data_IF_643608557981
#
_entry.id   IF_643608557981
#
_cell.length_a   1.000
_cell.length_b   1.000
_cell.length_c   1.000
_cell.angle_alpha   90.00
_cell.angle_beta   90.00
_cell.angle_gamma   90.00
#
_symmetry.space_group_name_H-M   'P 1'
#
loop_
_entity.id
_entity.type
_entity.pdbx_description
1 polymer ?
#
# COMPACT_ATOMS: atom_id res chain seq x y z
N UNK A 1 -43.02 -9.09 -27.12
CA UNK A 1 -41.93 -7.87 -27.62
C UNK A 1 -41.55 -7.66 -26.58
N UNK A 2 -40.52 -9.13 -26.11
CA UNK A 2 -39.58 -8.63 -25.03
C UNK A 2 -38.35 -7.63 -25.43
N UNK A 3 -38.46 -6.37 -25.68
CA UNK A 3 -37.23 -5.64 -26.15
C UNK A 3 -36.46 -5.03 -24.46
N UNK A 4 -37.41 -5.38 -23.32
CA UNK A 4 -37.06 -5.02 -21.99
C UNK A 4 -36.00 -5.84 -21.41
N UNK A 5 -35.93 -6.96 -21.68
CA UNK A 5 -35.05 -8.25 -21.39
C UNK A 5 -33.80 -7.92 -21.46
N UNK A 6 -33.35 -7.38 -22.49
CA UNK A 6 -32.30 -6.88 -22.43
C UNK A 6 -30.92 -6.10 -21.93
N UNK A 7 -32.10 -5.60 -21.00
CA UNK A 7 -31.54 -4.21 -20.58
C UNK A 7 -31.19 -3.92 -18.96
N UNK A 8 -30.84 -5.54 -18.23
CA UNK A 8 -30.71 -5.85 -17.10
C UNK A 8 -29.56 -6.22 -16.87
N UNK A 9 -29.32 -7.67 -17.83
CA UNK A 9 -27.90 -8.38 -18.37
C UNK A 9 -28.02 -9.16 -18.93
N UNK A 10 -26.90 -8.67 -20.31
CA UNK A 10 -26.52 -9.73 -21.14
C UNK A 10 -26.42 -11.41 -20.94
N UNK A 11 -27.61 -11.80 -21.52
CA UNK A 11 -27.75 -13.16 -21.12
C UNK A 11 -26.53 -14.01 -21.92
N UNK A 12 -26.40 -15.48 -21.16
CA UNK A 12 -24.78 -16.27 -21.83
C UNK A 12 -25.20 -15.90 -22.99
N UNK A 13 -26.29 -16.47 -24.12
CA UNK A 13 -26.33 -16.11 -25.40
C UNK A 13 -25.85 -14.86 -25.86
N UNK A 14 -26.26 -13.30 -25.43
CA UNK A 14 -25.76 -12.02 -25.78
C UNK A 14 -23.94 -11.82 -25.50
N UNK A 15 -24.02 -12.70 -24.61
CA UNK A 15 -22.41 -12.56 -24.33
C UNK A 15 -21.68 -13.64 -25.06
N UNK A 16 -22.60 -14.53 -25.83
CA UNK A 16 -21.57 -15.33 -26.68
C UNK A 16 -20.99 -14.58 -27.80
N UNK A 17 -21.96 -13.89 -28.56
CA UNK A 17 -22.36 -13.03 -29.51
C UNK A 17 -21.15 -11.73 -29.37
N UNK A 18 -21.36 -11.42 -27.97
CA UNK A 18 -19.99 -9.61 -28.47
C UNK A 18 -19.00 -10.62 -28.35
N UNK A 19 -18.65 -11.74 -27.49
CA UNK A 19 -17.68 -12.17 -27.09
C UNK A 19 -16.86 -12.56 -28.80
N UNK A 20 -18.35 -13.20 -29.59
CA UNK A 20 -17.42 -13.69 -31.42
C UNK A 20 -17.24 -12.89 -31.84
N UNK A 21 -18.40 -11.54 -32.23
CA UNK A 21 -17.48 -10.13 -32.47
C UNK A 21 -16.24 -9.41 -32.38
N UNK A 22 -15.99 -9.49 -31.15
CA UNK A 22 -14.56 -9.38 -30.69
C UNK A 22 -13.38 -10.39 -31.32
N UNK A 23 -13.89 -11.71 -30.99
CA UNK A 23 -12.71 -12.84 -31.95
C UNK A 23 -12.81 -12.46 -33.04
N UNK A 24 -13.79 -12.19 -34.02
CA UNK A 24 -13.50 -11.62 -35.39
C UNK A 24 -12.69 -10.24 -35.19
N UNK A 25 -13.23 -9.11 -34.89
CA UNK A 25 -11.85 -8.27 -35.08
C UNK A 25 -10.85 -8.21 -34.01
N UNK A 26 -10.11 -8.82 -33.50
CA UNK A 26 -8.82 -9.33 -32.63
C UNK A 26 -8.18 -10.40 -32.85
N UNK A 27 -9.07 -11.74 -33.91
CA UNK A 27 -9.11 -12.83 -33.86
C UNK A 27 -8.58 -13.86 -32.98
N UNK A 28 -8.48 -14.60 -32.97
CA UNK A 28 -8.77 -16.26 -31.88
C UNK A 28 -7.28 -16.25 -31.27
N UNK A 29 -6.45 -15.49 -31.68
CA UNK A 29 -4.71 -15.84 -31.31
C UNK A 29 -4.81 -14.68 -30.63
N UNK A 30 -5.13 -13.17 -30.79
CA UNK A 30 -5.09 -12.45 -30.02
C UNK A 30 -5.58 -12.41 -28.49
N UNK A 31 -6.53 -12.90 -28.27
CA UNK A 31 -7.20 -13.10 -26.84
C UNK A 31 -6.66 -13.51 -25.99
N UNK A 32 -6.23 -14.79 -26.30
CA UNK A 32 -5.27 -15.73 -25.13
C UNK A 32 -3.80 -15.15 -25.45
N UNK A 33 -3.17 -14.45 -26.36
CA UNK A 33 -1.97 -13.58 -26.35
C UNK A 33 -1.93 -12.40 -25.26
N UNK A 34 -2.80 -11.55 -25.55
CA UNK A 34 -3.18 -10.49 -24.39
C UNK A 34 -3.59 -11.18 -23.13
N UNK A 35 -4.02 -12.37 -22.66
CA UNK A 35 -4.54 -12.30 -21.34
C UNK A 35 -3.02 -13.62 -21.15
N UNK A 36 -2.14 -13.80 -21.47
CA UNK A 36 -0.70 -14.21 -21.13
C UNK A 36 -0.50 -13.32 -20.67
N UNK A 37 0.15 -12.30 -21.20
CA UNK A 37 0.82 -11.02 -20.95
C UNK A 37 0.32 -10.17 -19.79
N UNK A 38 -1.21 -9.77 -19.84
CA UNK A 38 -1.82 -9.26 -18.38
C UNK A 38 -1.83 -10.33 -17.59
N UNK A 39 -1.78 -11.56 -17.73
CA UNK A 39 -1.80 -12.44 -16.51
C UNK A 39 -0.51 -12.16 -16.30
N UNK A 40 0.73 -12.31 -16.37
CA UNK A 40 2.25 -12.51 -16.23
C UNK A 40 2.68 -11.04 -15.47
N UNK A 41 1.98 -9.91 -16.55
CA UNK A 41 2.57 -8.78 -15.50
C UNK A 41 1.50 -8.66 -14.03
N UNK A 42 0.61 -9.23 -13.85
CA UNK A 42 -0.32 -9.02 -12.64
C UNK A 42 0.19 -9.54 -11.70
N UNK A 43 0.94 -11.29 -12.30
CA UNK A 43 1.61 -12.09 -11.46
C UNK A 43 2.51 -11.25 -10.84
N UNK A 44 3.49 -11.33 -11.70
CA UNK A 44 4.62 -10.25 -10.98
C UNK A 44 4.47 -9.19 -10.06
N UNK A 45 3.45 -8.42 -10.38
CA UNK A 45 2.92 -6.98 -9.77
C UNK A 45 2.54 -8.15 -8.21
N UNK A 46 1.53 -8.75 -7.95
CA UNK A 46 1.43 -9.46 -7.07
C UNK A 46 2.87 -10.01 -5.99
N UNK A 47 3.30 -10.67 -6.63
CA UNK A 47 5.11 -11.02 -6.05
C UNK A 47 5.71 -10.23 -5.69
N UNK A 48 5.72 -9.13 -5.89
CA UNK A 48 6.31 -7.43 -5.97
C UNK A 48 5.60 -7.03 -4.84
N UNK A 49 4.35 -6.56 -4.58
CA UNK A 49 3.57 -6.52 -3.42
C UNK A 49 3.78 -7.32 -1.98
N UNK A 50 3.82 -8.80 -2.49
CA UNK A 50 3.92 -9.72 -1.41
C UNK A 50 5.22 -9.76 -0.84
N UNK A 51 6.57 -9.18 -1.77
CA UNK A 51 7.78 -9.31 -0.92
C UNK A 51 7.64 -7.62 -0.19
N UNK A 52 6.93 -6.70 -0.48
CA UNK A 52 6.96 -5.47 0.28
C UNK A 52 6.83 -5.69 0.93
N UNK A 53 5.28 -6.61 1.27
CA UNK A 53 4.78 -6.38 2.43
C UNK A 53 5.50 -7.14 3.49
N UNK A 54 6.32 -8.45 2.84
CA UNK A 54 7.29 -8.83 4.09
C UNK A 54 8.52 -8.07 4.26
N UNK A 55 8.62 -7.58 3.84
CA UNK A 55 10.13 -6.36 4.18
C UNK A 55 9.69 -5.62 4.77
N UNK A 56 8.55 -4.36 4.67
CA UNK A 56 7.70 -3.43 5.87
C UNK A 56 7.41 -4.42 7.04
N UNK A 57 7.18 -5.47 7.20
CA UNK A 57 5.98 -6.27 8.27
C UNK A 57 7.98 -6.80 8.85
N UNK A 58 9.03 -7.16 9.01
CA UNK A 58 10.29 -7.61 9.19
C UNK A 58 11.24 -6.00 9.67
N UNK A 59 10.78 -4.99 9.01
CA UNK A 59 11.21 -3.71 9.73
C UNK A 59 10.43 -3.18 10.52
N UNK A 60 9.45 -3.62 10.65
CA UNK A 60 8.69 -3.07 11.98
C UNK A 60 8.48 -3.94 12.90
N UNK A 61 9.30 -5.18 12.82
CA UNK A 61 9.43 -6.22 13.89
C UNK A 61 10.55 -5.69 14.11
N UNK A 62 12.03 -5.90 13.69
CA UNK A 62 13.03 -4.99 14.32
C UNK A 62 13.36 -3.87 15.04
N UNK A 63 12.19 -2.90 14.47
CA UNK A 63 12.28 -1.92 15.11
C UNK A 63 11.41 -1.92 17.03
N UNK A 64 10.80 -2.76 16.47
CA UNK A 64 9.80 -3.22 18.08
C UNK A 64 11.21 -3.96 18.76
N UNK A 65 11.90 -4.97 18.15
CA UNK A 65 12.29 -5.26 19.22
C UNK A 65 13.79 -4.73 19.67
N UNK A 66 13.78 -3.50 18.84
CA UNK A 66 14.93 -2.73 19.18
C UNK A 66 14.72 -1.73 20.29
N UNK A 67 13.25 -1.10 21.00
CA UNK A 67 12.57 -0.68 21.79
C UNK A 67 12.29 -1.47 23.10
N UNK A 68 12.57 -2.69 23.20
CA UNK A 68 12.08 -3.62 24.15
C UNK A 68 13.55 -4.36 25.15
N UNK A 69 14.03 -3.83 24.13
CA UNK A 69 15.65 -4.14 25.10
C UNK A 69 16.34 -3.47 26.75
N UNK A 70 16.56 -3.74 28.10
CA UNK A 70 16.02 -3.04 28.78
C UNK A 70 17.56 -2.30 28.83
N UNK A 71 18.13 -0.93 28.63
CA UNK A 71 19.69 -0.41 28.73
C UNK A 71 20.28 -0.61 30.04
N UNK A 72 21.53 -1.14 29.97
CA UNK A 72 21.72 -1.52 31.16
C UNK A 72 22.39 -0.25 31.94
N UNK A 73 22.23 -0.34 33.54
CA UNK A 73 22.43 0.44 34.21
C UNK A 73 23.71 1.61 33.94
N UNK A 74 24.08 2.29 33.64
CA UNK A 74 25.13 3.57 33.78
C UNK A 74 25.02 3.73 35.44
N UNK A 75 25.73 3.31 36.08
CA UNK A 75 26.03 3.42 37.71
C UNK A 75 26.30 5.41 37.41
N UNK A 76 25.60 5.82 38.23
CA UNK A 76 25.74 7.22 38.85
C UNK A 76 26.84 6.99 40.27
N UNK A 77 28.39 7.32 40.19
CA UNK A 77 29.12 8.05 40.73
C UNK A 77 29.60 9.41 40.68
N UNK A 78 29.97 10.30 41.59
CA UNK A 78 30.27 11.69 41.55
C UNK A 78 29.44 12.57 41.14
N UNK A 79 28.53 13.43 42.09
CA UNK A 79 28.99 14.95 43.25
C UNK A 79 29.05 15.95 42.76
N UNK A 80 28.21 16.23 42.58
CA UNK A 80 27.80 18.34 42.75
C UNK A 80 28.92 19.76 42.24
N UNK A 81 28.17 20.45 41.79
CA UNK A 81 28.55 21.81 41.90
C UNK A 81 28.00 22.65 40.66
N UNK A 82 27.12 23.65 40.51
CA UNK A 82 26.57 24.77 40.79
C UNK A 82 27.61 25.41 40.71
N UNK A 83 27.01 25.80 39.05
CA UNK A 83 26.65 27.78 39.40
C UNK A 83 25.80 27.94 38.24
N UNK A 84 24.52 28.95 38.49
CA UNK A 84 24.19 30.38 37.91
C UNK A 84 24.25 30.72 36.79
N UNK A 85 23.11 30.38 36.30
CA UNK A 85 21.99 32.05 36.17
C UNK A 85 21.82 32.27 35.02
N UNK A 86 20.95 32.53 34.08
CA UNK A 86 20.41 33.92 33.71
C UNK A 86 18.72 33.86 33.29
N UNK A 87 18.05 34.60 33.59
CA UNK A 87 16.96 34.90 33.12
C UNK A 87 16.06 34.22 32.22
N UNK A 88 14.89 34.24 33.33
CA UNK A 88 13.16 34.23 32.13
C UNK A 88 13.06 35.20 31.97
N UNK A 89 12.03 35.80 31.52
CA UNK A 89 10.87 35.10 30.72
C UNK A 89 9.70 36.06 29.77
N UNK A 90 9.61 35.86 28.79
CA UNK A 90 8.12 36.64 27.83
C UNK A 90 7.82 35.80 26.99
N UNK A 91 6.83 35.13 26.88
CA UNK A 91 5.27 36.15 26.49
C UNK A 91 5.32 37.09 25.65
N UNK A 92 4.27 36.57 24.48
CA UNK A 92 3.92 37.56 23.25
C UNK A 92 3.21 36.48 22.21
N UNK A 93 2.18 36.10 22.49
CA UNK A 93 0.80 36.21 21.92
C UNK A 93 0.96 37.45 20.40
N UNK A 94 0.53 35.84 19.43
CA UNK A 94 -0.41 37.07 18.36
C UNK A 94 -0.30 38.26 17.31
N UNK A 95 -0.30 38.11 16.53
CA UNK A 95 -1.45 37.87 15.37
C UNK A 95 -2.05 37.32 14.54
N UNK A 96 -2.58 37.05 13.90
CA UNK A 96 -3.51 36.73 13.05
C UNK A 96 -3.58 37.85 11.46
N UNK A 97 -3.32 37.10 10.21
CA UNK A 97 -3.45 37.67 9.50
C UNK A 97 -4.08 36.49 8.21
#
# INVERSE_FOLDING_TARGET
>A
MNAIAYFGLPGGSEVILILFIILLLFGAKKLPELSRSLGKSLGEFKKGKEDLERELRDVQKDLHKAATEPEPEVKKDATAEEVVADAAPAKDQEPKV
#
